data_IF_970656334343
#
_entry.id   IF_970656334343
#
_cell.length_a   1.000
_cell.length_b   1.000
_cell.length_c   1.000
_cell.angle_alpha   90.00
_cell.angle_beta   90.00
_cell.angle_gamma   90.00
#
_symmetry.space_group_name_H-M   'P 1'
#
loop_
_entity.id
_entity.type
_entity.pdbx_description
1 polymer ?
#
# COMPACT_ATOMS: atom_id res chain seq x y z
N UNK A 1 7.31 -6.88 -7.86
CA UNK A 1 6.99 -8.41 -8.01
C UNK A 1 7.76 -9.22 -7.01
N UNK A 2 8.41 -9.42 -6.33
CA UNK A 2 9.34 -10.54 -5.88
C UNK A 2 9.17 -11.63 -4.70
N UNK A 3 9.70 -12.94 -5.39
CA UNK A 3 9.03 -14.05 -4.62
C UNK A 3 10.36 -14.19 -4.03
N UNK A 4 10.22 -14.02 -2.49
CA UNK A 4 11.22 -14.17 -1.41
C UNK A 4 10.99 -15.84 -0.67
N UNK A 5 11.72 -16.44 0.05
CA UNK A 5 12.28 -18.17 0.23
C UNK A 5 10.66 -18.08 1.28
N UNK A 6 9.98 -16.91 1.92
CA UNK A 6 9.21 -17.26 2.93
C UNK A 6 7.89 -16.34 2.98
N UNK A 7 7.88 -15.19 1.47
CA UNK A 7 6.97 -14.57 1.57
C UNK A 7 7.06 -14.11 -0.36
N UNK A 8 5.97 -13.25 -0.42
CA UNK A 8 5.53 -12.65 -1.80
C UNK A 8 5.15 -11.47 -1.79
N UNK A 9 6.25 -10.42 -2.27
CA UNK A 9 6.21 -9.24 -2.19
C UNK A 9 5.45 -8.33 -3.24
N UNK A 10 4.45 -7.38 -3.25
CA UNK A 10 3.49 -6.57 -4.26
C UNK A 10 3.80 -5.64 -3.97
N UNK A 11 4.92 -4.56 -4.97
CA UNK A 11 4.50 -2.89 -4.60
C UNK A 11 3.65 -2.51 -5.82
N UNK A 12 3.07 -0.99 -5.46
CA UNK A 12 2.47 -0.36 -6.39
C UNK A 12 2.15 0.65 -6.02
N UNK A 13 1.80 1.51 -6.97
CA UNK A 13 1.45 3.25 -6.56
C UNK A 13 0.22 3.23 -7.30
N UNK A 14 -0.67 4.53 -6.99
CA UNK A 14 -2.01 4.44 -7.02
C UNK A 14 -2.33 6.43 -7.06
N UNK A 15 -2.84 7.26 -8.06
CA UNK A 15 -3.21 8.19 -8.03
C UNK A 15 -3.73 8.00 -6.58
N UNK A 16 -3.61 9.37 -5.70
CA UNK A 16 -4.58 9.74 -4.50
C UNK A 16 -6.15 9.98 -5.21
N UNK A 17 -6.74 9.67 -4.26
CA UNK A 17 -8.21 9.95 -4.30
C UNK A 17 -8.23 11.76 -3.96
N UNK A 18 -7.75 12.10 -3.44
CA UNK A 18 -7.78 13.82 -3.12
C UNK A 18 -7.46 14.62 -4.86
N UNK A 19 -6.42 14.02 -5.40
CA UNK A 19 -5.99 14.86 -6.83
C UNK A 19 -7.23 14.66 -7.44
N UNK A 20 -7.92 13.39 -7.85
CA UNK A 20 -9.24 14.10 -8.47
C UNK A 20 -10.34 14.50 -7.74
N UNK A 21 -10.32 14.58 -6.64
CA UNK A 21 -11.81 15.42 -6.18
C UNK A 21 -11.58 16.58 -5.11
N UNK A 22 -10.15 17.11 -5.23
CA UNK A 22 -9.57 18.30 -4.83
C UNK A 22 -8.06 18.57 -5.84
N UNK A 23 -8.38 18.80 -6.42
CA UNK A 23 -7.12 19.23 -7.59
C UNK A 23 -6.20 21.13 -6.71
N UNK A 24 -4.65 20.40 -6.82
CA UNK A 24 -3.87 21.51 -6.30
C UNK A 24 -4.06 21.64 -4.69
N UNK A 25 -4.52 20.48 -4.01
CA UNK A 25 -4.36 20.78 -2.60
C UNK A 25 -3.68 19.87 -1.91
N UNK A 26 -2.82 19.14 -2.93
CA UNK A 26 -1.95 18.22 -2.60
C UNK A 26 -0.13 18.44 -3.34
N UNK A 27 1.02 18.46 -2.36
CA UNK A 27 2.20 18.65 -3.24
C UNK A 27 2.18 17.53 -4.35
N UNK A 28 2.90 17.66 -5.29
CA UNK A 28 3.13 16.87 -6.39
C UNK A 28 3.80 15.53 -5.86
N UNK A 29 4.68 15.84 -5.09
CA UNK A 29 5.56 14.39 -4.26
C UNK A 29 4.51 13.69 -3.65
N UNK A 30 2.88 14.06 -3.01
CA UNK A 30 2.38 12.90 -2.51
C UNK A 30 0.89 13.01 -3.39
N UNK A 31 1.29 12.97 -4.90
CA UNK A 31 0.04 12.71 -5.85
C UNK A 31 0.10 11.33 -6.21
N UNK A 32 0.89 10.78 -6.05
CA UNK A 32 0.94 9.20 -6.48
C UNK A 32 1.24 8.76 -4.40
N UNK A 33 0.23 7.60 -4.41
CA UNK A 33 0.30 6.95 -2.93
C UNK A 33 1.12 5.61 -3.23
N UNK A 34 2.77 5.52 -2.76
CA UNK A 34 3.11 4.31 -2.88
C UNK A 34 2.98 3.29 -1.79
N UNK A 35 2.58 1.91 -2.11
CA UNK A 35 2.00 0.88 -0.79
C UNK A 35 3.29 -0.66 -1.84
N UNK A 36 2.96 -1.52 -0.38
CA UNK A 36 3.68 -2.42 -0.05
C UNK A 36 3.02 -3.68 0.42
N UNK A 37 2.84 -4.38 -0.30
CA UNK A 37 1.84 -5.52 0.43
C UNK A 37 2.86 -6.88 0.64
N UNK A 38 2.99 -7.56 1.80
CA UNK A 38 3.74 -8.96 1.83
C UNK A 38 2.81 -9.69 1.99
N UNK A 39 2.63 -10.81 1.30
CA UNK A 39 1.69 -12.12 1.29
C UNK A 39 2.31 -13.53 1.84
N UNK A 40 1.97 -14.05 2.63
CA UNK A 40 2.26 -15.63 2.88
C UNK A 40 2.14 -16.08 1.17
N UNK A 41 3.04 -17.16 1.64
CA UNK A 41 2.93 -18.09 0.07
C UNK A 41 1.09 -19.14 0.40
N UNK A 42 1.39 -19.63 1.48
CA UNK A 42 0.07 -20.54 1.78
C UNK A 42 -1.09 -19.49 2.54
N UNK A 43 -2.37 -19.37 2.54
CA UNK A 43 -3.48 -19.10 3.46
C UNK A 43 -3.78 -20.15 4.18
N UNK A 44 -4.40 -20.46 5.48
CA UNK A 44 -4.63 -21.27 6.05
C UNK A 44 -6.32 -21.28 5.97
N UNK A 45 -7.11 -20.16 5.27
CA UNK A 45 -8.10 -20.09 5.12
C UNK A 45 -8.21 -19.65 3.24
N UNK A 46 -9.58 -20.11 3.13
CA UNK A 46 -9.24 -19.48 1.10
C UNK A 46 -10.81 -18.10 1.04
N UNK A 47 -11.27 -18.44 2.88
CA UNK A 47 -12.38 -17.37 2.99
C UNK A 47 -11.85 -15.85 3.76
N UNK A 48 -10.93 -16.17 4.15
CA UNK A 48 -10.51 -14.98 5.74
C UNK A 48 -9.07 -14.96 5.56
N UNK A 49 -8.83 -13.66 4.96
CA UNK A 49 -6.65 -13.26 4.80
C UNK A 49 -7.31 -12.36 5.72
N UNK A 50 -6.81 -11.87 7.25
CA UNK A 50 -6.58 -11.55 7.68
C UNK A 50 -5.00 -10.42 7.43
N UNK A 51 -5.11 -8.75 7.15
CA UNK A 51 -4.16 -8.09 6.66
C UNK A 51 -3.73 -7.22 7.98
N UNK A 52 -2.42 -6.81 8.55
CA UNK A 52 -1.81 -5.81 8.89
C UNK A 52 -1.68 -4.26 8.38
N UNK A 53 -2.41 -3.39 8.49
CA UNK A 53 -1.94 -2.26 8.05
C UNK A 53 -1.58 -1.14 8.64
N UNK A 54 0.36 -1.25 8.15
CA UNK A 54 1.21 -0.35 8.66
C UNK A 54 1.29 0.84 7.65
N UNK A 55 0.69 2.00 8.50
CA UNK A 55 0.73 3.46 7.79
C UNK A 55 2.04 3.90 8.73
N UNK A 56 3.10 4.23 7.48
CA UNK A 56 4.27 5.03 8.26
C UNK A 56 4.04 6.53 7.71
N UNK A 57 3.17 7.16 8.57
CA UNK A 57 2.66 9.21 8.40
C UNK A 57 4.15 9.35 9.10
N UNK A 58 4.49 10.50 8.02
CA UNK A 58 5.64 11.36 8.40
C UNK A 58 4.67 11.99 9.33
N UNK A 59 4.46 12.02 10.75
CA UNK A 59 4.18 12.94 11.62
C UNK A 59 5.00 14.32 11.88
N UNK A 60 4.46 15.51 10.94
CA UNK A 60 4.56 16.73 11.40
C UNK A 60 2.97 17.41 12.24
N UNK A 61 3.11 17.05 13.38
CA UNK A 61 2.33 18.04 14.39
C UNK A 61 2.54 19.46 14.20
#
# INVERSE_FOLDING_TARGET
DEEWSDCHIIEGCFESPFEHHLPNIMPDETKNCHFQLILPHKWTSHKTKPVCLHLAGTGDH
#
